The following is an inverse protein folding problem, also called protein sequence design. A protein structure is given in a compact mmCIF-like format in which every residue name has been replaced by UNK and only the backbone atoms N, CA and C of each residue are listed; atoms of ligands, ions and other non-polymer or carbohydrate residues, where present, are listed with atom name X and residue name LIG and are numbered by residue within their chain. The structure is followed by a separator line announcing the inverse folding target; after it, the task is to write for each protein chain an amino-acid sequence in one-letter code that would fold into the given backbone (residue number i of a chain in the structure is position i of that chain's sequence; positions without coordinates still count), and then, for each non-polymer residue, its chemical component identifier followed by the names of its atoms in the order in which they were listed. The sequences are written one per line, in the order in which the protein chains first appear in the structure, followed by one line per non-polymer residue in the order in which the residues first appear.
data_IF_141060921709
#
_entry.id   IF_141060921709
#
_cell.length_a   1.000
_cell.length_b   1.000
_cell.length_c   1.000
_cell.angle_alpha   90.00
_cell.angle_beta   90.00
_cell.angle_gamma   90.00
#
_symmetry.space_group_name_H-M   'P 1'
#
loop_
_entity.id
_entity.type
_entity.pdbx_description
1 polymer ?
#
# COMPACT_ATOMS: atom_id res chain seq x y z
N UNK A 1 11.52 -9.55 -6.99
CA UNK A 1 11.55 -10.37 -7.83
C UNK A 1 10.98 -11.70 -7.20
N UNK A 2 10.38 -12.08 -8.30
CA UNK A 2 10.03 -13.41 -7.95
C UNK A 2 9.83 -14.04 -9.99
N UNK A 3 10.71 -15.09 -9.88
CA UNK A 3 10.78 -15.97 -11.29
C UNK A 3 11.47 -14.84 -12.87
N UNK A 4 12.21 -14.18 -11.89
CA UNK A 4 12.65 -13.29 -13.05
C UNK A 4 11.44 -11.93 -13.28
N UNK A 5 11.09 -12.10 -13.14
CA UNK A 5 9.39 -11.00 -13.29
C UNK A 5 9.44 -9.79 -12.17
N UNK A 6 8.78 -8.62 -12.49
CA UNK A 6 8.63 -7.59 -11.43
C UNK A 6 6.81 -8.29 -11.14
N UNK A 7 7.23 -7.85 -9.65
CA UNK A 7 5.26 -7.96 -8.99
C UNK A 7 5.10 -7.18 -8.57
N UNK A 8 3.93 -6.35 -8.87
CA UNK A 8 2.93 -4.59 -8.37
C UNK A 8 1.86 -5.90 -8.38
N UNK A 9 1.70 -5.14 -6.81
CA UNK A 9 0.34 -5.40 -6.09
C UNK A 9 -0.55 -4.04 -6.09
N UNK A 10 -1.77 -4.27 -6.07
CA UNK A 10 -2.40 -3.32 -6.30
C UNK A 10 -3.53 -3.44 -5.13
N UNK A 11 -3.76 -2.51 -3.75
CA UNK A 11 -4.21 -2.33 -3.05
C UNK A 11 -5.74 -1.22 -2.94
N UNK A 12 -6.51 -1.49 -3.22
CA UNK A 12 -7.93 -0.98 -2.95
C UNK A 12 -8.08 -0.62 -1.45
N UNK A 13 -8.17 0.75 -1.29
CA UNK A 13 -8.29 1.05 0.15
C UNK A 13 -9.87 1.96 0.32
N UNK A 14 -10.75 1.62 1.38
CA UNK A 14 -11.54 2.73 1.62
C UNK A 14 -11.94 2.77 3.09
N UNK A 15 -11.37 3.89 3.58
CA UNK A 15 -11.38 3.75 5.45
C UNK A 15 -10.74 2.95 6.33
N UNK A 16 -9.27 2.60 5.75
CA UNK A 16 -8.75 1.93 6.01
C UNK A 16 -7.42 2.12 6.74
N UNK A 17 -7.48 3.44 7.70
CA UNK A 17 -5.98 4.11 8.36
C UNK A 17 -5.74 3.19 9.70
N UNK A 18 -6.53 2.23 9.60
CA UNK A 18 -6.11 1.57 11.20
C UNK A 18 -4.90 0.04 10.21
N UNK A 19 -5.36 -0.05 9.03
CA UNK A 19 -4.55 -1.40 8.35
C UNK A 19 -3.76 -1.45 7.45
N UNK A 20 -3.86 -0.03 7.07
CA UNK A 20 -3.32 0.04 5.34
C UNK A 20 -1.69 0.13 5.86
N UNK A 21 -0.88 0.88 6.90
CA UNK A 21 0.20 0.99 7.04
C UNK A 21 0.56 -0.46 6.92
N UNK A 22 0.24 -1.27 8.72
CA UNK A 22 0.25 -2.85 8.72
C UNK A 22 0.41 -3.86 7.31
N UNK A 23 -0.15 -3.57 6.14
CA UNK A 23 -0.26 -4.03 4.96
C UNK A 23 0.80 -3.65 4.09
N UNK A 24 1.28 -2.26 4.02
CA UNK A 24 2.09 -1.82 3.36
C UNK A 24 4.04 -2.21 4.09
N UNK A 25 3.88 -2.35 5.57
CA UNK A 25 4.96 -3.00 6.09
C UNK A 25 5.18 -4.61 6.20
N UNK A 26 4.29 -5.32 6.07
CA UNK A 26 4.50 -6.26 6.26
C UNK A 26 4.58 -6.82 4.80
N UNK A 27 4.64 -6.25 3.65
CA UNK A 27 4.41 -6.33 1.71
C UNK A 27 5.81 -7.76 2.19
N UNK A 28 5.59 -8.64 1.39
CA UNK A 28 6.68 -9.56 0.93
C UNK A 28 8.02 -8.87 -0.01
N UNK A 29 8.88 -9.13 0.61
CA UNK A 29 10.22 -8.84 -0.17
C UNK A 29 10.37 -8.90 -1.70
N UNK A 30 9.89 -9.74 -1.87
CA UNK A 30 9.58 -10.28 -3.68
C UNK A 30 8.74 -9.22 -4.38
N UNK A 31 7.85 -8.49 -3.62
CA UNK A 31 7.02 -7.70 -4.24
C UNK A 31 7.81 -6.17 -4.69
N UNK A 32 8.04 -5.68 -6.09
CA UNK A 32 8.65 -4.27 -6.59
C UNK A 32 7.81 -3.64 -6.36
N UNK A 33 6.59 -3.53 -6.45
CA UNK A 33 5.73 -2.62 -6.75
C UNK A 33 4.30 -2.48 -5.65
N UNK A 34 3.89 -1.26 -5.56
CA UNK A 34 2.65 -1.61 -4.35
C UNK A 34 1.70 0.05 -5.00
N UNK A 35 0.44 -0.14 -5.20
CA UNK A 35 -0.12 0.83 -6.02
C UNK A 35 -1.44 0.85 -4.87
N UNK A 36 -1.26 2.02 -4.46
CA UNK A 36 -2.52 2.27 -3.56
C UNK A 36 -3.42 2.54 -4.44
N UNK A 37 -5.11 2.63 -4.16
CA UNK A 37 -5.90 3.00 -5.19
C UNK A 37 -6.91 3.56 -3.74
N UNK A 38 -7.35 4.89 -3.51
CA UNK A 38 -7.95 5.25 -2.40
C UNK A 38 -9.68 5.60 -2.93
N UNK A 39 -10.61 5.03 -2.81
CA UNK A 39 -11.88 5.01 -3.00
C UNK A 39 -12.71 5.86 -2.13
N UNK A 40 -11.52 7.19 -2.48
CA UNK A 40 -12.33 8.57 -1.67
C UNK A 40 -12.57 8.14 -0.27
N UNK A 41 -11.34 8.02 0.55
CA UNK A 41 -11.61 7.83 1.80
C UNK A 41 -12.43 9.18 2.59
N UNK A 42 -12.63 9.21 3.54
CA UNK A 42 -12.86 10.13 4.51
C UNK A 42 -12.23 10.42 5.76
N UNK A 43 -11.55 9.43 5.98
CA UNK A 43 -10.84 9.28 7.62
C UNK A 43 -9.06 9.46 7.04
N UNK A 44 -8.25 9.17 7.71
CA UNK A 44 -6.92 9.25 7.47
C UNK A 44 -5.84 8.46 6.78
N UNK A 45 -6.55 7.65 6.14
CA UNK A 45 -6.19 6.65 5.37
C UNK A 45 -4.60 7.47 3.79
N UNK A 46 -5.72 7.70 3.24
CA UNK A 46 -4.67 8.82 2.76
C UNK A 46 -3.34 9.41 3.05
N UNK A 47 -3.58 9.78 4.59
CA UNK A 47 -2.49 10.66 4.68
C UNK A 47 -1.39 9.25 5.56
N UNK A 48 -1.99 8.33 6.09
CA UNK A 48 -1.27 7.17 6.48
C UNK A 48 -0.50 7.02 5.46
N UNK A 49 -0.76 6.58 3.85
CA UNK A 49 -0.05 6.42 3.05
C UNK A 49 1.09 7.16 2.27
N UNK A 50 0.78 8.21 2.36
CA UNK A 50 1.83 9.40 2.24
C UNK A 50 2.92 9.70 2.65
N UNK A 51 2.51 9.35 3.92
CA UNK A 51 3.58 10.11 5.27
C UNK A 51 4.60 8.69 4.74
N UNK A 52 4.46 7.24 4.65
CA UNK A 52 5.01 5.97 4.53
C UNK A 52 5.76 6.34 3.35
N UNK A 53 5.14 6.76 2.26
CA UNK A 53 6.01 6.68 1.01
C UNK A 53 6.86 8.15 1.10
N UNK A 54 7.17 8.84 1.76
CA UNK A 54 7.78 10.22 1.80
C UNK A 54 9.14 9.46 3.06
N UNK A 55 8.96 8.40 3.61
CA UNK A 55 10.46 8.02 4.49
C UNK A 55 11.38 6.89 3.54
#
# INVERSE_FOLDING_TARGET
MYLEKKIAVVIPAHNEEKLVGKVIETMPSYVDCMIVVDDKSTDNTVTVVQDIAKS
#
